data_IF_173412036438
#
_entry.id   IF_173412036438
#
_cell.length_a   1.000
_cell.length_b   1.000
_cell.length_c   1.000
_cell.angle_alpha   90.00
_cell.angle_beta   90.00
_cell.angle_gamma   90.00
#
_symmetry.space_group_name_H-M   'P 1'
#
loop_
_entity.id
_entity.type
_entity.pdbx_description
1 polymer ?
#
# COMPACT_ATOMS: atom_id res chain seq x y z
N UNK A 1 6.12 16.65 -41.64
CA UNK A 1 6.27 17.10 -40.32
C UNK A 1 4.12 17.26 -40.10
N UNK A 2 3.98 16.78 -39.44
CA UNK A 2 2.48 17.10 -38.71
C UNK A 2 2.59 17.40 -37.29
N UNK A 3 2.04 18.65 -36.86
CA UNK A 3 2.04 19.19 -35.29
C UNK A 3 0.72 18.39 -34.84
N UNK A 4 1.08 16.95 -34.36
CA UNK A 4 0.47 16.67 -33.42
C UNK A 4 -0.23 17.82 -32.36
N UNK A 5 -1.24 18.11 -32.68
CA UNK A 5 -2.06 18.66 -31.62
C UNK A 5 -2.46 18.54 -30.35
N UNK A 6 -1.39 19.07 -29.50
CA UNK A 6 -1.74 18.05 -28.22
C UNK A 6 -3.25 18.77 -27.70
N UNK A 7 -3.64 17.86 -27.11
CA UNK A 7 -5.30 17.69 -26.86
C UNK A 7 -5.18 18.72 -25.90
N UNK A 8 -6.12 19.85 -25.86
CA UNK A 8 -6.54 20.72 -25.08
C UNK A 8 -7.10 19.79 -23.69
N UNK A 9 -6.75 20.32 -22.58
CA UNK A 9 -7.29 20.07 -20.86
C UNK A 9 -8.64 20.03 -21.42
N UNK A 10 -9.63 19.25 -20.54
CA UNK A 10 -10.95 19.18 -20.22
C UNK A 10 -11.23 20.57 -19.78
N UNK A 11 -11.82 21.37 -19.77
CA UNK A 11 -12.48 22.63 -19.75
C UNK A 11 -13.02 22.75 -18.29
N UNK A 12 -12.87 21.64 -16.87
CA UNK A 12 -13.41 21.84 -15.81
C UNK A 12 -11.62 21.49 -15.04
N UNK A 13 -10.51 21.38 -15.66
CA UNK A 13 -9.42 20.96 -14.96
C UNK A 13 -8.20 22.10 -14.75
N UNK A 14 -8.54 23.29 -15.13
CA UNK A 14 -8.20 24.36 -14.87
C UNK A 14 -8.26 24.95 -13.92
N UNK A 15 -9.10 24.62 -12.71
CA UNK A 15 -9.12 25.27 -11.60
C UNK A 15 -8.87 24.78 -9.83
N UNK A 16 -8.46 25.00 -9.48
CA UNK A 16 -8.44 24.47 -8.24
C UNK A 16 -9.07 23.09 -7.50
N UNK A 17 -10.62 23.99 -7.62
CA UNK A 17 -12.24 22.40 -7.21
C UNK A 17 -12.15 21.68 -8.44
N UNK A 18 -12.28 21.98 -9.67
CA UNK A 18 -12.39 21.08 -10.47
C UNK A 18 -11.20 19.98 -10.74
N UNK A 19 -10.05 20.26 -10.68
CA UNK A 19 -8.96 19.47 -10.04
C UNK A 19 -9.10 18.43 -8.93
N UNK A 20 -9.82 19.11 -7.80
CA UNK A 20 -9.96 18.51 -6.75
C UNK A 20 -10.93 17.31 -7.02
N UNK A 21 -12.33 17.77 -7.71
CA UNK A 21 -12.87 17.00 -8.16
C UNK A 21 -13.08 15.84 -8.86
N UNK A 22 -12.28 15.99 -10.00
CA UNK A 22 -12.08 14.75 -10.99
C UNK A 22 -10.72 13.98 -10.44
N UNK A 23 -10.24 14.42 -9.03
CA UNK A 23 -9.29 13.55 -8.78
C UNK A 23 -10.07 12.30 -7.50
N UNK A 24 -10.77 12.99 -6.96
CA UNK A 24 -11.57 12.82 -5.79
C UNK A 24 -12.99 12.46 -6.35
N UNK A 25 -13.53 11.33 -6.64
CA UNK A 25 -14.65 11.31 -6.89
C UNK A 25 -16.11 11.36 -5.64
N UNK A 26 -17.43 11.96 -5.26
CA UNK A 26 -17.81 12.31 -4.31
C UNK A 26 -18.44 10.76 -3.92
N UNK A 27 -19.05 10.20 -4.07
CA UNK A 27 -19.25 8.65 -4.04
C UNK A 27 -18.29 8.02 -3.16
N UNK A 28 -17.43 8.39 -2.64
CA UNK A 28 -16.02 8.04 -2.07
C UNK A 28 -16.17 8.07 -0.55
N UNK A 29 -16.26 7.17 0.85
CA UNK A 29 -15.92 7.72 2.16
C UNK A 29 -14.33 7.98 2.19
N UNK A 30 -13.74 8.66 3.47
CA UNK A 30 -12.34 8.93 3.87
C UNK A 30 -12.58 10.09 3.34
N UNK A 31 -11.06 10.82 4.04
CA UNK A 31 -10.96 12.07 4.15
C UNK A 31 -9.58 12.63 3.14
N UNK A 32 -9.56 13.25 2.69
CA UNK A 32 -8.55 14.14 1.81
C UNK A 32 -7.82 15.39 2.45
N UNK A 33 -6.67 14.71 2.65
CA UNK A 33 -5.61 15.78 3.00
C UNK A 33 -5.79 17.21 2.23
N UNK A 34 -5.77 18.71 2.73
CA UNK A 34 -5.16 19.52 2.03
C UNK A 34 -4.56 20.66 2.78
N UNK A 35 -3.18 21.02 2.33
CA UNK A 35 -2.35 21.93 2.75
C UNK A 35 -1.69 22.87 2.46
N UNK A 36 -1.11 23.92 2.96
CA UNK A 36 -0.94 25.27 2.78
C UNK A 36 0.87 25.27 3.57
N UNK A 37 2.07 25.92 2.74
CA UNK A 37 2.24 26.72 3.23
C UNK A 37 2.90 27.98 3.55
N UNK A 38 2.96 28.16 4.95
CA UNK A 38 2.93 29.68 5.45
C UNK A 38 4.54 30.54 4.30
N UNK A 39 4.37 32.17 4.61
CA UNK A 39 5.68 32.42 3.94
C UNK A 39 6.30 32.33 4.88
N UNK A 40 6.50 32.18 6.13
CA UNK A 40 7.45 31.72 7.11
C UNK A 40 7.83 30.62 7.25
N UNK A 41 7.27 29.52 6.28
CA UNK A 41 7.64 27.97 6.25
C UNK A 41 6.52 26.75 6.42
N UNK A 42 5.79 27.29 7.37
CA UNK A 42 5.19 26.52 8.01
C UNK A 42 4.08 25.96 7.80
N UNK A 43 4.24 24.40 7.59
CA UNK A 43 3.27 23.64 6.91
C UNK A 43 1.53 23.85 7.87
N UNK A 44 0.70 23.85 7.43
CA UNK A 44 -0.79 23.72 8.26
C UNK A 44 -1.41 22.74 7.36
N UNK A 45 -1.70 21.73 7.65
CA UNK A 45 -2.56 20.81 7.23
C UNK A 45 -3.72 20.34 7.48
N UNK A 46 -5.22 20.12 7.19
CA UNK A 46 -6.44 19.64 7.50
C UNK A 46 -6.73 18.08 6.72
N UNK A 47 -7.13 17.38 7.41
CA UNK A 47 -8.18 15.81 6.83
C UNK A 47 -9.46 16.57 6.80
N UNK A 48 -10.13 16.75 5.63
CA UNK A 48 -11.39 17.05 5.38
C UNK A 48 -11.95 16.30 4.84
N UNK A 49 -13.58 16.64 4.10
CA UNK A 49 -14.37 15.80 3.38
C UNK A 49 -14.40 16.40 2.04
N UNK A 50 -14.70 15.52 1.19
CA UNK A 50 -14.45 16.33 -0.43
C UNK A 50 -15.55 17.71 -0.40
N UNK A 51 -16.54 17.84 0.41
CA UNK A 51 -16.96 19.20 0.48
C UNK A 51 -16.04 20.26 0.46
N UNK A 52 -15.65 20.11 1.94
CA UNK A 52 -14.85 20.80 2.91
C UNK A 52 -13.81 21.31 1.77
N UNK A 53 -12.83 20.17 1.13
CA UNK A 53 -11.85 20.28 0.24
C UNK A 53 -12.25 21.00 -0.73
N UNK A 54 -13.17 20.99 -1.90
CA UNK A 54 -13.57 21.93 -2.61
C UNK A 54 -14.22 23.00 -2.08
N UNK A 55 -14.74 23.43 -1.02
CA UNK A 55 -14.95 25.11 -0.43
C UNK A 55 -14.06 25.58 -0.33
N UNK A 56 -12.90 24.66 0.53
CA UNK A 56 -11.52 25.30 0.71
C UNK A 56 -10.23 25.65 -0.38
N UNK A 57 -10.44 24.94 -1.50
CA UNK A 57 -9.64 24.94 -2.48
C UNK A 57 -10.20 26.05 -3.73
N UNK A 58 -11.57 26.08 -3.78
CA UNK A 58 -12.12 27.86 -4.61
C UNK A 58 -11.45 28.99 -4.33
N UNK A 59 -11.15 29.16 -3.13
CA UNK A 59 -9.97 30.29 -2.49
C UNK A 59 -9.03 29.81 -2.81
N UNK A 60 -8.41 29.25 -3.10
CA UNK A 60 -6.90 28.75 -3.79
C UNK A 60 -6.20 29.42 -4.99
N UNK A 61 -6.99 29.70 -6.00
CA UNK A 61 -6.54 30.43 -7.01
C UNK A 61 -5.58 31.18 -6.83
N UNK A 62 -4.59 31.33 -7.98
CA UNK A 62 -3.14 32.45 -6.93
C UNK A 62 -2.82 32.23 -6.15
N UNK A 63 -2.82 31.63 -5.25
CA UNK A 63 -2.41 31.12 -3.91
C UNK A 63 -1.25 30.52 -3.83
N UNK A 64 0.18 30.63 -3.07
CA UNK A 64 0.95 30.00 -3.03
C UNK A 64 0.71 28.62 -2.28
N UNK A 65 2.08 27.44 -3.21
CA UNK A 65 2.06 26.63 -2.40
C UNK A 65 1.04 25.72 -1.47
N UNK A 66 -0.26 25.45 -2.19
CA UNK A 66 -1.02 25.51 -1.68
C UNK A 66 -0.81 23.33 -2.34
N UNK A 67 -1.31 22.45 -1.27
CA UNK A 67 -0.85 21.05 -1.63
C UNK A 67 -2.40 19.84 -1.26
N UNK A 68 -2.78 19.15 -2.10
CA UNK A 68 -3.59 17.92 -1.86
C UNK A 68 -3.37 16.49 -2.04
N UNK A 69 -3.63 15.77 -1.30
CA UNK A 69 -3.14 14.41 -1.03
C UNK A 69 -4.16 13.53 -2.48
N UNK A 70 -3.19 12.58 -3.15
CA UNK A 70 -3.84 12.00 -4.13
C UNK A 70 -4.57 10.78 -4.13
N UNK A 71 -4.62 9.93 -2.51
CA UNK A 71 -5.25 9.21 -1.42
C UNK A 71 -6.09 9.47 -0.77
N UNK A 72 -6.85 9.17 0.02
CA UNK A 72 -8.01 9.55 0.95
C UNK A 72 -7.96 7.89 2.37
N UNK A 73 -8.19 8.87 3.28
CA UNK A 73 -7.51 8.46 4.83
C UNK A 73 -9.09 8.63 5.33
N UNK A 74 -8.70 7.61 6.88
CA UNK A 74 -9.76 7.82 8.06
C UNK A 74 -9.87 8.85 8.58
N UNK A 75 -8.58 9.42 9.11
CA UNK A 75 -8.55 10.57 9.66
C UNK A 75 -7.35 11.60 9.58
N UNK A 76 -6.43 11.89 10.14
CA UNK A 76 -5.20 12.41 9.88
C UNK A 76 -4.14 11.78 8.66
N UNK A 77 -3.89 12.78 7.81
CA UNK A 77 -3.06 11.72 6.36
C UNK A 77 -1.55 11.06 7.24
N UNK A 78 -1.82 10.07 6.60
CA UNK A 78 -0.42 8.78 7.32
C UNK A 78 -0.64 7.84 6.44
N UNK A 79 0.29 6.53 6.51
CA UNK A 79 0.11 5.38 6.25
C UNK A 79 -0.57 4.69 6.68
N UNK A 80 -0.44 4.91 8.12
CA UNK A 80 -1.55 4.21 9.31
C UNK A 80 -3.08 4.26 9.05
N UNK A 81 -3.34 5.83 8.72
CA UNK A 81 -4.67 6.07 8.24
C UNK A 81 -5.00 5.88 7.01
N UNK A 82 -3.94 5.56 5.92
CA UNK A 82 -4.57 5.08 4.31
C UNK A 82 -5.61 4.20 4.45
N UNK A 83 -6.89 4.89 3.95
CA UNK A 83 -8.64 3.97 3.57
C UNK A 83 -8.53 3.45 2.09
N UNK A 84 -8.42 4.12 1.08
CA UNK A 84 -8.30 3.95 -0.35
C UNK A 84 -7.29 4.50 -1.25
N UNK A 85 -6.96 3.99 -1.84
CA UNK A 85 -5.78 4.32 -3.08
C UNK A 85 -6.62 4.79 -4.59
N UNK A 86 -6.61 5.91 -4.85
CA UNK A 86 -7.04 6.44 -6.13
C UNK A 86 -6.21 7.11 -7.17
N UNK A 87 -4.86 6.94 -7.05
CA UNK A 87 -3.72 7.38 -8.17
C UNK A 87 -2.16 6.12 -8.09
N UNK A 88 -1.73 6.36 -9.25
CA UNK A 88 -0.19 6.18 -8.96
C UNK A 88 0.28 7.75 -9.45
N UNK A 89 1.38 7.84 -9.36
CA UNK A 89 1.73 8.80 -10.13
C UNK A 89 3.52 9.05 -10.14
N UNK A 90 4.14 10.05 -10.58
CA UNK A 90 5.96 10.35 -10.16
C UNK A 90 5.87 11.92 -10.28
N UNK A 91 6.83 12.09 -10.08
CA UNK A 91 7.30 13.58 -9.50
C UNK A 91 8.46 13.69 -9.66
N UNK A 92 8.41 14.60 -10.91
CA UNK A 92 9.66 14.77 -12.15
C UNK A 92 10.26 16.04 -11.93
N UNK A 93 11.66 16.27 -11.12
CA UNK A 93 12.50 16.98 -10.73
C UNK A 93 13.67 17.31 -11.72
N UNK A 94 12.97 17.32 -13.47
CA UNK A 94 14.15 17.05 -14.27
C UNK A 94 14.63 18.52 -14.33
N UNK A 95 14.26 19.79 -13.62
CA UNK A 95 15.36 21.17 -13.42
C UNK A 95 16.66 20.79 -12.87
N UNK A 96 16.72 19.56 -12.21
CA UNK A 96 17.92 19.44 -11.13
C UNK A 96 18.91 18.90 -11.70
N UNK A 97 18.50 18.53 -13.02
CA UNK A 97 19.72 17.49 -13.82
C UNK A 97 20.05 18.41 -14.95
N UNK A 98 21.08 18.43 -14.89
CA UNK A 98 22.12 19.39 -15.60
C UNK A 98 21.78 19.79 -17.43
N UNK A 99 21.28 18.20 -17.70
CA UNK A 99 20.26 18.02 -19.32
C UNK A 99 19.34 18.39 -19.53
N UNK A 100 18.19 19.12 -18.59
CA UNK A 100 16.97 18.95 -18.76
C UNK A 100 16.92 20.69 -17.79
N UNK A 101 17.76 20.94 -17.41
CA UNK A 101 17.61 22.33 -16.67
C UNK A 101 16.81 23.81 -17.19
N UNK A 102 17.13 23.45 -18.62
CA UNK A 102 17.33 24.91 -19.76
C UNK A 102 15.89 24.50 -20.33
N UNK A 103 15.52 23.16 -20.38
CA UNK A 103 14.05 22.38 -20.73
C UNK A 103 12.48 23.37 -20.34
N UNK A 104 11.78 24.09 -21.31
CA UNK A 104 10.58 24.29 -20.34
C UNK A 104 9.43 22.60 -20.39
N UNK A 105 8.70 22.86 -19.60
CA UNK A 105 7.70 22.16 -18.85
C UNK A 105 7.14 21.51 -19.90
N UNK A 106 6.40 22.05 -20.86
CA UNK A 106 6.27 21.51 -22.55
C UNK A 106 6.90 20.92 -23.26
N UNK A 107 8.21 21.32 -23.33
CA UNK A 107 9.10 20.58 -24.50
C UNK A 107 9.33 18.93 -23.49
N UNK A 108 9.57 19.22 -22.19
CA UNK A 108 9.62 17.98 -21.80
C UNK A 108 8.36 16.71 -21.70
N UNK A 109 7.59 17.55 -21.24
CA UNK A 109 6.09 16.64 -21.75
C UNK A 109 6.03 15.80 -23.14
N UNK A 110 6.35 16.68 -24.33
CA UNK A 110 5.87 16.49 -25.39
C UNK A 110 6.78 15.94 -26.17
N UNK A 111 7.95 15.74 -25.92
CA UNK A 111 9.12 15.13 -26.45
C UNK A 111 9.81 14.22 -25.61
N UNK A 112 10.24 14.31 -24.67
CA UNK A 112 11.21 13.64 -23.66
C UNK A 112 10.26 12.81 -23.04
N UNK A 113 8.72 12.65 -22.50
CA UNK A 113 8.09 11.60 -21.43
C UNK A 113 7.60 10.56 -22.39
N UNK A 114 7.33 10.92 -23.96
CA UNK A 114 6.88 9.62 -24.48
C UNK A 114 7.69 8.65 -24.99
N UNK A 115 9.13 9.04 -24.96
CA UNK A 115 10.19 8.47 -25.32
C UNK A 115 10.11 7.62 -23.85
N UNK A 116 10.41 7.67 -22.42
CA UNK A 116 10.35 7.03 -21.08
C UNK A 116 9.13 6.28 -21.65
N UNK A 117 7.79 6.70 -21.90
CA UNK A 117 6.96 5.54 -21.56
C UNK A 117 6.95 4.56 -23.13
N UNK A 118 7.50 4.83 -23.84
CA UNK A 118 7.67 3.86 -24.84
C UNK A 118 8.41 2.91 -24.81
N UNK A 119 9.43 3.48 -23.88
CA UNK A 119 10.87 2.76 -23.74
C UNK A 119 10.42 1.50 -22.69
N UNK A 120 9.89 1.73 -21.59
CA UNK A 120 9.78 1.47 -20.42
C UNK A 120 7.71 0.76 -20.49
N UNK A 121 7.29 0.64 -21.70
CA UNK A 121 6.01 0.15 -22.11
C UNK A 121 4.95 0.71 -20.80
N UNK A 122 4.99 1.59 -20.63
CA UNK A 122 4.01 2.26 -19.99
C UNK A 122 2.89 2.74 -20.62
N UNK A 123 1.41 3.04 -19.89
CA UNK A 123 0.57 3.28 -20.38
C UNK A 123 0.69 4.55 -19.97
N UNK A 124 -0.27 5.69 -21.03
CA UNK A 124 -0.01 7.20 -20.96
C UNK A 124 -0.87 8.13 -20.04
N UNK A 125 -0.20 8.72 -18.84
CA UNK A 125 -1.05 9.38 -17.79
C UNK A 125 -1.83 9.56 -17.88
N UNK A 126 -3.32 9.58 -17.20
CA UNK A 126 -3.91 10.16 -16.73
C UNK A 126 -4.19 11.91 -17.16
N UNK A 127 -3.17 12.49 -16.73
CA UNK A 127 -3.03 13.56 -16.37
C UNK A 127 -1.17 14.18 -16.59
N UNK A 128 -0.80 14.85 -16.75
CA UNK A 128 0.11 15.42 -16.73
C UNK A 128 0.59 16.84 -16.28
N UNK A 129 0.75 17.59 -15.42
CA UNK A 129 0.57 18.64 -14.82
C UNK A 129 2.10 19.61 -14.31
N UNK A 130 1.95 20.56 -14.74
CA UNK A 130 3.38 21.25 -14.79
C UNK A 130 3.13 22.05 -13.19
N UNK A 131 4.26 22.01 -12.47
CA UNK A 131 4.31 22.03 -11.15
C UNK A 131 5.06 23.74 -10.30
N UNK A 132 5.27 23.89 -11.60
CA UNK A 132 6.24 25.17 -11.90
C UNK A 132 7.87 25.06 -11.50
N UNK A 133 8.26 24.33 -11.14
CA UNK A 133 9.48 23.93 -11.85
C UNK A 133 9.76 21.75 -12.24
N UNK A 134 8.72 21.62 -13.14
CA UNK A 134 8.95 20.40 -13.13
C UNK A 134 7.25 19.69 -13.29
N UNK A 135 7.54 18.23 -13.82
CA UNK A 135 6.54 17.44 -14.04
C UNK A 135 5.81 16.81 -12.48
N UNK A 136 4.58 16.93 -12.53
CA UNK A 136 4.26 15.29 -11.85
C UNK A 136 3.01 14.57 -12.86
N UNK A 137 3.34 13.61 -13.28
CA UNK A 137 2.28 12.67 -13.85
C UNK A 137 1.19 11.51 -13.09
N UNK A 138 0.16 11.42 -13.65
CA UNK A 138 -0.89 10.52 -12.53
C UNK A 138 -1.27 9.64 -13.51
N UNK A 139 -1.47 8.54 -13.17
CA UNK A 139 -2.75 7.42 -13.64
C UNK A 139 -3.48 7.31 -12.47
N UNK A 140 -4.75 7.85 -12.94
CA UNK A 140 -5.81 7.53 -12.15
C UNK A 140 -6.93 6.00 -12.53
N UNK A 141 -7.13 5.67 -11.34
CA UNK A 141 -8.19 4.66 -11.87
C UNK A 141 -9.14 4.46 -10.29
N UNK A 142 -10.10 3.83 -10.46
CA UNK A 142 -11.10 3.33 -9.42
C UNK A 142 -10.32 3.11 -8.20
N UNK A 143 -11.22 3.48 -7.48
CA UNK A 143 -10.91 3.64 -6.15
C UNK A 143 -10.83 2.42 -5.68
N UNK A 144 -9.58 1.73 -5.39
CA UNK A 144 -9.55 0.45 -3.82
C UNK A 144 -8.84 0.46 -2.90
N UNK A 145 -9.08 -0.38 -1.93
CA UNK A 145 -9.17 -0.57 -0.58
C UNK A 145 -7.46 -0.28 -0.48
N UNK A 146 -7.29 0.20 0.91
CA UNK A 146 -5.47 -0.10 1.27
C UNK A 146 -5.41 -1.35 1.22
N UNK A 147 -6.01 -2.12 1.09
CA UNK A 147 -5.50 -3.96 1.36
C UNK A 147 -4.50 -4.05 0.05
N UNK A 148 -5.11 -3.18 -1.09
CA UNK A 148 -4.10 -2.91 -2.45
C UNK A 148 -2.77 -2.77 -2.50
N UNK A 149 -2.25 -1.83 -1.23
CA UNK A 149 -0.83 -1.16 -0.96
C UNK A 149 -0.08 -1.80 -1.68
N UNK A 150 0.12 -2.97 -1.35
CA UNK A 150 1.74 -3.34 -1.80
C UNK A 150 1.69 -3.79 -3.61
N UNK A 151 0.65 -4.09 -3.75
CA UNK A 151 0.72 -4.13 -5.68
C UNK A 151 0.64 -2.52 -6.14
N UNK A 152 -0.20 -1.85 -5.55
CA UNK A 152 0.23 -0.43 -5.67
C UNK A 152 1.26 0.19 -5.58
N UNK A 153 2.26 -0.09 -4.43
CA UNK A 153 3.69 0.28 -4.64
C UNK A 153 4.69 -0.67 -5.34
N UNK A 154 4.11 -1.66 -6.11
CA UNK A 154 4.72 -2.62 -6.67
C UNK A 154 4.54 -1.43 -8.63
N UNK A 155 3.72 -1.32 -8.36
CA UNK A 155 3.32 -0.37 -9.90
C UNK A 155 4.11 1.12 -9.67
N UNK A 156 4.23 1.27 -8.38
CA UNK A 156 4.68 2.82 -8.25
C UNK A 156 6.11 2.64 -8.29
N UNK A 157 7.31 1.87 -8.01
CA UNK A 157 7.96 1.37 -8.00
C UNK A 157 8.80 1.25 -9.41
N UNK A 158 7.83 0.26 -10.32
CA UNK A 158 8.12 0.61 -11.91
C UNK A 158 7.80 1.87 -12.36
N UNK A 159 7.17 2.43 -12.14
CA UNK A 159 6.98 4.03 -12.70
C UNK A 159 8.20 4.83 -12.59
N UNK A 160 8.56 4.87 -11.05
CA UNK A 160 9.68 5.26 -10.86
C UNK A 160 10.76 4.74 -11.36
N UNK A 161 11.38 3.49 -11.48
CA UNK A 161 12.47 3.07 -12.42
C UNK A 161 12.41 3.35 -13.63
N UNK A 162 11.25 3.57 -14.19
CA UNK A 162 11.50 4.21 -15.92
C UNK A 162 11.66 5.55 -15.47
N UNK A 163 10.98 6.16 -14.63
CA UNK A 163 11.17 7.82 -14.85
C UNK A 163 12.68 8.37 -14.32
N UNK A 164 13.34 7.42 -13.17
CA UNK A 164 14.46 7.80 -12.68
C UNK A 164 15.47 8.75 -13.22
N UNK A 165 15.78 8.41 -14.16
CA UNK A 165 16.40 9.09 -15.44
C UNK A 165 16.58 10.39 -15.86
N UNK A 166 14.92 10.80 -15.62
CA UNK A 166 14.62 12.19 -15.71
C UNK A 166 14.02 12.53 -14.50
N UNK A 167 14.35 12.23 -13.40
CA UNK A 167 14.78 12.73 -12.31
C UNK A 167 13.04 12.61 -11.44
N UNK A 168 12.83 11.48 -11.08
CA UNK A 168 11.59 11.03 -10.17
C UNK A 168 12.00 11.54 -9.08
N UNK A 169 11.37 11.66 -8.08
CA UNK A 169 11.70 11.86 -6.51
C UNK A 169 11.24 10.78 -5.85
N UNK A 170 12.22 9.76 -5.56
CA UNK A 170 12.27 8.64 -4.65
C UNK A 170 11.75 9.00 -3.56
N UNK A 171 11.63 10.24 -2.99
CA UNK A 171 10.24 10.48 -1.68
C UNK A 171 9.12 10.25 -2.26
N UNK A 172 8.66 10.56 -3.38
CA UNK A 172 7.25 10.70 -3.66
C UNK A 172 6.69 9.66 -3.88
N UNK A 173 7.09 8.39 -3.79
CA UNK A 173 6.42 6.98 -3.66
C UNK A 173 5.57 6.87 -2.39
N UNK A 174 5.34 7.55 -1.87
CA UNK A 174 4.84 7.16 -0.64
C UNK A 174 3.63 7.22 -1.06
N UNK A 175 2.58 6.03 -0.32
CA UNK A 175 0.98 6.45 -0.90
C UNK A 175 0.31 7.79 0.17
N UNK A 176 1.12 7.89 1.14
CA UNK A 176 0.54 9.48 1.85
C UNK A 176 1.16 10.65 0.72
N UNK A 177 1.30 10.49 0.28
CA UNK A 177 1.91 11.32 -0.66
C UNK A 177 0.81 13.13 -0.50
N UNK A 178 1.44 14.41 -0.79
CA UNK A 178 0.44 15.25 -1.70
C UNK A 178 1.25 16.01 -2.08
N UNK A 179 0.61 16.55 -3.87
CA UNK A 179 0.70 17.20 -4.61
C UNK A 179 0.66 18.46 -4.41
N UNK A 180 1.14 19.49 -5.67
CA UNK A 180 0.03 21.12 -5.80
C UNK A 180 -0.94 20.60 -6.53
N UNK A 181 -1.65 21.48 -6.05
CA UNK A 181 -2.84 21.79 -6.57
C UNK A 181 -3.04 23.07 -7.73
N UNK A 182 -3.71 22.72 -8.81
CA UNK A 182 -4.01 23.33 -10.49
C UNK A 182 -4.37 24.65 -9.72
N UNK A 183 -4.01 25.13 -10.24
CA UNK A 183 -4.26 27.15 -10.26
C UNK A 183 -3.73 27.62 -9.74
N UNK A 184 -2.67 26.85 -8.24
CA UNK A 184 -2.09 27.89 -7.45
C UNK A 184 -0.43 28.50 -7.51
N UNK A 185 0.36 28.88 -7.15
CA UNK A 185 1.29 29.55 -7.95
C UNK A 185 2.94 28.34 -6.49
N UNK A 186 3.67 28.13 -7.33
CA UNK A 186 4.60 27.67 -6.60
C UNK A 186 5.55 28.50 -5.84
N UNK A 187 5.30 29.21 -5.13
CA UNK A 187 6.45 30.49 -4.55
C UNK A 187 8.30 30.39 -5.31
N UNK A 188 8.66 29.67 -5.07
CA UNK A 188 10.09 28.55 -5.28
C UNK A 188 10.28 29.88 -7.18
N UNK A 189 9.04 29.98 -7.63
CA UNK A 189 9.27 29.84 -9.07
C UNK A 189 8.39 30.83 -9.69
N UNK A 190 7.33 31.15 -8.83
CA UNK A 190 6.35 32.52 -9.73
C UNK A 190 5.75 31.52 -10.51
N UNK A 191 5.80 30.41 -10.46
CA UNK A 191 4.59 30.07 -11.98
C UNK A 191 3.44 29.33 -11.38
N UNK A 192 2.58 29.18 -12.27
CA UNK A 192 1.46 29.06 -12.29
C UNK A 192 0.99 27.35 -12.32
N UNK A 193 0.83 26.46 -11.47
CA UNK A 193 0.64 25.14 -11.40
C UNK A 193 -0.73 24.86 -12.18
N UNK A 194 -0.49 23.82 -13.67
CA UNK A 194 -1.52 24.12 -14.28
C UNK A 194 -1.31 22.69 -15.23
N UNK A 195 -2.26 21.91 -15.91
CA UNK A 195 -2.55 20.70 -16.77
C UNK A 195 -1.79 21.01 -17.89
N UNK A 196 -1.23 20.28 -18.48
CA UNK A 196 -0.35 20.36 -19.80
C UNK A 196 -1.10 19.45 -20.99
N UNK A 197 -2.07 18.01 -20.43
CA UNK A 197 -2.79 17.27 -20.94
C UNK A 197 -2.46 16.18 -20.02
N UNK A 198 -2.46 15.02 -21.07
CA UNK A 198 -2.86 13.59 -20.70
C UNK A 198 -3.88 13.11 -21.45
N UNK A 199 -4.30 11.60 -21.03
CA UNK A 199 -5.31 11.19 -21.85
C UNK A 199 -7.20 11.32 -20.83
N UNK A 200 -6.87 12.00 -19.73
CA UNK A 200 -7.94 11.69 -18.86
C UNK A 200 -8.49 10.87 -18.38
N UNK A 201 -8.29 9.20 -19.19
CA UNK A 201 -8.45 8.10 -18.75
C UNK A 201 -8.55 7.65 -17.02
N UNK A 202 -9.84 7.40 -16.54
CA UNK A 202 -9.62 6.45 -15.07
C UNK A 202 -9.95 4.68 -15.45
N UNK A 203 -8.52 4.66 -14.82
CA UNK A 203 -8.34 2.97 -15.01
C UNK A 203 -9.15 2.42 -14.43
N UNK A 204 -9.37 0.96 -14.54
CA UNK A 204 -9.43 0.05 -13.64
C UNK A 204 -8.09 -0.40 -13.13
N UNK A 205 -8.17 -0.61 -12.04
CA UNK A 205 -6.49 -0.25 -11.06
C UNK A 205 -5.99 -2.04 -11.38
N UNK A 206 -6.62 -2.99 -11.42
CA UNK A 206 -5.84 -4.59 -12.02
C UNK A 206 -5.60 -4.56 -13.32
N UNK A 207 -6.67 -3.89 -14.50
CA UNK A 207 -5.89 -3.94 -15.37
C UNK A 207 -4.63 -2.78 -15.96
N UNK A 208 -4.79 -1.65 -15.08
CA UNK A 208 -3.66 -0.80 -15.34
C UNK A 208 -2.56 -1.12 -14.35
N UNK A 209 -2.60 -2.10 -13.42
CA UNK A 209 -1.30 -2.73 -13.11
C UNK A 209 -0.80 -3.93 -14.24
N UNK A 210 -2.10 -4.38 -14.54
CA UNK A 210 -0.94 -5.38 -15.62
C UNK A 210 -0.69 -4.82 -17.09
N UNK A 211 -0.98 -3.84 -17.19
CA UNK A 211 0.15 -2.81 -17.92
C UNK A 211 1.26 -2.03 -17.59
N UNK A 212 1.46 -2.29 -16.34
CA UNK A 212 2.60 -1.67 -15.38
C UNK A 212 3.97 -2.88 -14.84
N UNK A 213 2.85 -4.29 -14.82
CA UNK A 213 3.89 -4.79 -13.90
C UNK A 213 4.69 -6.04 -14.82
N UNK A 214 5.67 -6.61 -14.85
CA UNK A 214 6.11 -7.22 -16.09
C UNK A 214 5.13 -8.93 -15.47
N UNK A 215 4.59 -8.94 -15.03
CA UNK A 215 3.93 -10.35 -14.53
C UNK A 215 2.48 -10.04 -14.28
N UNK A 216 1.77 -10.16 -15.10
CA UNK A 216 0.25 -10.10 -14.95
C UNK A 216 -0.42 -11.12 -13.86
N UNK A 217 -1.44 -10.68 -13.42
CA UNK A 217 -1.99 -11.16 -11.86
C UNK A 217 -1.80 -12.93 -11.88
N UNK A 218 -2.80 -13.12 -13.41
CA UNK A 218 -3.08 -14.61 -14.06
C UNK A 218 -1.65 -15.69 -13.94
N UNK A 219 -0.70 -14.99 -14.16
CA UNK A 219 0.23 -15.23 -14.74
C UNK A 219 1.26 -15.71 -13.26
N UNK A 220 0.91 -14.69 -12.42
CA UNK A 220 1.57 -15.16 -11.46
C UNK A 220 0.66 -16.17 -10.47
N UNK A 221 -0.62 -16.55 -10.54
CA UNK A 221 -0.86 -17.41 -10.04
C UNK A 221 -1.05 -18.32 -10.71
N UNK A 222 -0.69 -18.98 -12.00
CA UNK A 222 0.02 -20.31 -13.06
C UNK A 222 1.42 -20.18 -12.39
N UNK A 223 2.20 -19.61 -12.50
CA UNK A 223 3.55 -19.61 -11.55
C UNK A 223 3.17 -20.25 -9.99
N UNK A 224 2.65 -19.63 -9.31
CA UNK A 224 2.15 -20.20 -8.04
C UNK A 224 1.46 -21.68 -8.19
N UNK A 225 0.61 -22.32 -8.99
CA UNK A 225 0.15 -23.17 -9.19
C UNK A 225 1.07 -23.96 -9.74
N UNK A 226 1.78 -23.78 -10.55
CA UNK A 226 3.38 -24.61 -11.38
C UNK A 226 4.24 -24.77 -10.06
N UNK A 227 4.57 -23.56 -9.66
CA UNK A 227 5.45 -23.90 -7.87
C UNK A 227 4.65 -24.97 -7.00
N UNK A 228 3.40 -24.92 -7.05
CA UNK A 228 2.69 -26.00 -5.67
C UNK A 228 2.68 -27.15 -6.35
N UNK A 229 2.18 -27.48 -7.59
CA UNK A 229 2.69 -28.70 -8.11
C UNK A 229 4.09 -29.25 -8.12
N UNK A 230 5.18 -28.32 -8.07
CA UNK A 230 6.39 -28.71 -8.61
C UNK A 230 6.67 -29.01 -7.00
N UNK A 231 5.85 -28.26 -5.87
CA UNK A 231 6.36 -28.79 -4.68
C UNK A 231 6.11 -29.88 -4.20
N UNK A 232 4.70 -30.74 -4.53
CA UNK A 232 4.42 -31.97 -4.85
C UNK A 232 5.37 -33.11 -4.28
N UNK A 233 6.98 -32.84 -5.19
CA UNK A 233 7.93 -33.40 -5.14
C UNK A 233 8.40 -33.14 -3.63
N UNK A 234 8.55 -32.48 -3.16
CA UNK A 234 9.37 -31.60 -1.68
C UNK A 234 7.96 -31.44 -0.28
N UNK A 235 7.86 -31.79 0.41
CA UNK A 235 7.09 -31.61 1.79
C UNK A 235 7.05 -30.22 1.53
N UNK A 236 5.28 -30.01 1.26
CA UNK A 236 4.92 -28.42 0.78
C UNK A 236 5.12 -27.64 1.79
N UNK A 237 5.06 -26.56 1.83
CA UNK A 237 4.32 -24.76 2.69
C UNK A 237 3.47 -24.32 1.91
N UNK A 238 2.26 -24.52 2.46
CA UNK A 238 1.44 -23.53 1.59
C UNK A 238 1.38 -22.25 1.35
N UNK A 239 1.47 -21.94 -0.15
CA UNK A 239 1.36 -20.23 0.17
C UNK A 239 0.19 -19.78 0.16
N UNK A 240 -0.50 -19.12 1.78
CA UNK A 240 -1.57 -18.61 1.52
C UNK A 240 -0.75 -16.76 2.22
N UNK A 241 0.09 -16.16 1.41
CA UNK A 241 1.54 -15.03 1.90
C UNK A 241 0.32 -13.81 1.24
N UNK A 242 -0.27 -13.12 2.08
CA UNK A 242 0.22 -11.52 1.82
C UNK A 242 1.41 -11.20 1.80
N UNK A 243 1.62 -10.41 1.07
CA UNK A 243 2.67 -10.00 0.40
C UNK A 243 3.83 -9.55 1.60
N UNK A 244 5.09 -9.46 2.35
CA UNK A 244 5.92 -9.06 3.36
C UNK A 244 5.11 -7.46 4.04
N UNK A 245 5.16 -6.69 2.78
CA UNK A 245 4.30 -5.18 2.52
C UNK A 245 3.06 -5.21 3.33
N UNK A 246 2.23 -6.32 2.54
CA UNK A 246 0.38 -6.05 2.80
C UNK A 246 0.44 -6.87 4.04
N UNK A 247 1.15 -8.21 4.80
CA UNK A 247 1.25 -8.61 5.94
C UNK A 247 1.62 -7.33 7.21
N UNK A 248 2.65 -6.03 6.89
CA UNK A 248 2.68 -5.36 7.77
C UNK A 248 1.55 -4.15 7.36
N UNK A 249 1.83 -4.00 6.74
CA UNK A 249 0.63 -2.85 5.88
C UNK A 249 -0.95 -3.47 7.11
N UNK A 250 -1.47 -4.13 6.79
CA UNK A 250 -2.36 -5.14 7.78
C UNK A 250 -2.23 -4.95 9.48
N UNK A 251 -0.91 -5.30 9.63
CA UNK A 251 -0.68 -5.57 11.09
C UNK A 251 -0.19 -3.48 11.55
N UNK A 252 -0.04 -2.73 11.17
CA UNK A 252 0.22 -1.23 11.31
C UNK A 252 -1.70 -1.30 11.30
N UNK A 253 -2.28 -1.33 10.60
CA UNK A 253 -4.01 -1.52 10.63
C UNK A 253 -4.79 -1.84 12.12
N UNK A 254 -4.17 -3.25 12.44
CA UNK A 254 -4.84 -3.99 13.60
C UNK A 254 -3.90 -2.83 14.62
N UNK A 255 -2.91 -2.62 14.55
CA UNK A 255 -2.37 -2.01 16.17
C UNK A 255 -3.27 -0.49 15.92
N UNK A 256 -4.00 0.29 14.95
CA UNK A 256 -3.98 1.33 15.39
C UNK A 256 -5.55 0.78 15.83
N UNK A 257 -6.37 0.24 15.08
CA UNK A 257 -7.55 -0.49 15.42
C UNK A 257 -7.94 -0.83 16.80
N UNK A 258 -6.54 -1.45 17.80
CA UNK A 258 -6.37 -1.80 19.10
C UNK A 258 -6.38 -0.34 19.94
N UNK A 259 -5.86 0.78 19.60
CA UNK A 259 -5.88 2.03 20.05
C UNK A 259 -7.13 2.29 20.17
N UNK A 260 -7.59 2.21 19.33
CA UNK A 260 -8.96 2.72 19.16
C UNK A 260 -10.70 1.92 20.13
N UNK A 261 -10.17 0.87 20.40
CA UNK A 261 -10.40 -0.23 20.66
C UNK A 261 -10.49 -0.04 22.75
N UNK A 262 -9.29 0.28 22.89
CA UNK A 262 -8.78 0.58 24.12
C UNK A 262 -9.26 1.80 24.56
N UNK A 263 -8.81 2.75 23.61
CA UNK A 263 -8.22 4.08 24.23
C UNK A 263 -9.66 5.14 23.34
N UNK A 264 -10.61 5.60 23.83
CA UNK A 264 -11.39 6.34 23.48
C UNK A 264 -10.95 7.46 22.60
N UNK A 265 -10.05 8.58 23.48
CA UNK A 265 -9.35 9.74 22.88
C UNK A 265 -8.16 9.21 22.29
N UNK A 266 -7.69 7.97 21.72
CA UNK A 266 -6.84 7.44 20.84
C UNK A 266 -5.16 7.61 21.65
N UNK A 267 -5.34 8.28 23.04
CA UNK A 267 -4.13 8.49 23.44
C UNK A 267 -3.29 7.24 24.23
N UNK A 268 -2.36 6.38 24.44
CA UNK A 268 -1.73 5.25 25.01
C UNK A 268 -1.51 5.79 26.27
N UNK A 269 -1.30 5.47 27.45
CA UNK A 269 -1.15 5.78 29.06
C UNK A 269 -0.03 5.45 29.04
N UNK A 270 1.05 6.27 29.96
CA UNK A 270 2.34 6.04 30.37
C UNK A 270 2.77 4.67 30.74
N UNK A 271 3.62 4.02 30.25
CA UNK A 271 3.77 2.87 30.28
C UNK A 271 3.45 1.49 29.11
N UNK A 272 2.99 2.40 28.27
CA UNK A 272 2.42 1.20 27.12
C UNK A 272 3.00 2.09 25.96
N UNK A 273 3.01 3.08 25.88
CA UNK A 273 3.68 3.76 24.63
C UNK A 273 4.54 3.28 23.80
N UNK A 274 5.83 2.58 24.56
CA UNK A 274 6.98 2.24 24.08
C UNK A 274 6.59 0.98 23.06
N UNK A 275 6.17 0.33 23.41
CA UNK A 275 5.80 -0.80 22.99
C UNK A 275 4.99 -0.54 21.62
N UNK A 276 3.60 0.22 21.96
CA UNK A 276 2.77 0.62 20.23
C UNK A 276 3.39 1.30 19.40
N UNK A 277 4.35 2.29 19.44
CA UNK A 277 5.35 2.85 18.90
C UNK A 277 6.59 2.46 18.18
N UNK A 278 7.16 1.37 18.87
CA UNK A 278 7.92 0.51 18.61
C UNK A 278 7.47 -0.46 17.73
N UNK A 279 6.39 -0.68 17.90
CA UNK A 279 5.78 -2.20 16.93
C UNK A 279 5.22 -1.18 15.45
N UNK A 280 4.76 -0.37 15.38
CA UNK A 280 3.81 0.67 14.53
C UNK A 280 5.35 0.66 13.68
N UNK A 281 6.56 1.50 14.51
CA UNK A 281 7.46 2.10 13.87
C UNK A 281 7.94 0.61 12.99
N UNK A 282 8.00 -0.56 13.55
CA UNK A 282 8.64 -1.57 12.86
C UNK A 282 7.58 -1.76 11.55
N UNK A 283 6.26 -1.82 11.90
CA UNK A 283 5.58 -2.14 10.62
C UNK A 283 5.21 -1.18 9.52
N UNK A 284 5.93 0.28 9.91
CA UNK A 284 6.23 1.19 8.55
C UNK A 284 7.74 0.81 8.37
N UNK A 285 8.09 0.34 8.65
CA UNK A 285 9.54 0.07 8.18
C UNK A 285 9.76 -0.93 6.79
N UNK A 286 8.58 -1.76 6.63
CA UNK A 286 8.23 -2.46 5.63
C UNK A 286 7.36 -1.98 4.96
N UNK A 287 6.68 -0.29 5.06
CA UNK A 287 5.59 -0.20 4.11
C UNK A 287 6.44 1.13 3.71
N UNK A 288 7.26 2.00 4.29
CA UNK A 288 7.62 3.03 3.41
C UNK A 288 8.72 2.91 2.57
N UNK A 289 9.01 4.37 1.68
CA UNK A 289 9.77 4.60 0.54
C UNK A 289 11.46 4.78 1.01
N UNK A 290 11.71 5.10 1.89
CA UNK A 290 12.94 5.56 2.61
C UNK A 290 12.93 5.96 4.51
N UNK A 291 14.19 6.01 4.96
CA UNK A 291 14.38 6.38 6.23
C UNK A 291 13.56 7.43 6.78
N UNK A 292 13.83 8.73 5.63
CA UNK A 292 13.19 10.02 5.84
C UNK A 292 11.59 9.87 5.96
N UNK A 293 10.85 9.67 4.58
CA UNK A 293 9.19 9.05 5.45
C UNK A 293 9.31 8.05 6.35
N UNK A 294 10.08 7.08 6.85
CA UNK A 294 9.59 6.31 7.65
C UNK A 294 9.48 7.53 8.84
N UNK A 295 10.36 7.75 9.52
CA UNK A 295 11.06 8.68 10.57
C UNK A 295 9.84 9.88 10.54
N UNK A 296 9.05 10.23 9.82
CA UNK A 296 8.25 11.37 9.40
C UNK A 296 6.93 10.51 9.78
N UNK A 297 6.58 9.39 9.31
CA UNK A 297 5.71 8.71 9.68
C UNK A 297 5.23 8.28 11.12
N UNK A 298 6.10 7.55 11.52
CA UNK A 298 6.51 7.41 13.40
C UNK A 298 6.18 8.92 14.20
N UNK A 299 6.67 9.98 13.53
CA UNK A 299 6.70 11.09 14.26
C UNK A 299 4.84 11.69 14.27
N UNK A 300 4.42 11.08 13.08
CA UNK A 300 3.06 11.65 13.15
C UNK A 300 2.19 10.21 13.87
N UNK A 301 2.43 9.54 13.63
CA UNK A 301 1.97 7.73 14.42
C UNK A 301 1.65 8.59 16.32
N UNK A 302 3.07 8.76 16.73
CA UNK A 302 3.37 9.24 17.30
C UNK A 302 2.77 10.18 18.44
N UNK A 303 2.59 11.44 17.72
CA UNK A 303 1.96 12.32 18.05
C UNK A 303 0.41 12.38 17.96
N UNK A 304 0.14 11.66 16.90
CA UNK A 304 -1.37 11.02 17.64
C UNK A 304 -1.87 10.72 18.51
N UNK A 305 -0.93 10.19 19.14
CA UNK A 305 -1.24 9.18 20.39
C UNK A 305 -0.22 9.11 21.62
N UNK A 306 0.60 10.02 21.69
CA UNK A 306 1.69 10.20 22.74
C UNK A 306 1.67 11.67 22.81
N UNK A 307 1.85 12.07 23.89
CA UNK A 307 2.48 13.67 24.09
C UNK A 307 3.99 13.86 23.79
N UNK A 308 4.40 12.82 23.40
CA UNK A 308 5.97 13.03 23.27
C UNK A 308 6.34 14.08 21.86
N UNK A 309 7.48 14.69 22.24
CA UNK A 309 8.25 15.12 21.12
C UNK A 309 8.59 14.51 20.11
N UNK A 310 8.81 15.16 19.09
CA UNK A 310 9.67 14.59 17.67
C UNK A 310 10.90 14.07 18.19
N UNK A 311 11.34 14.91 18.75
CA UNK A 311 13.08 14.55 19.78
C UNK A 311 13.09 13.39 20.55
N UNK A 312 11.84 12.86 21.18
CA UNK A 312 11.50 12.04 22.37
C UNK A 312 11.52 10.65 21.11
N UNK A 313 10.81 11.17 20.32
CA UNK A 313 9.69 9.79 19.29
C UNK A 313 11.17 9.35 18.47
N UNK A 314 12.05 10.08 17.72
CA UNK A 314 13.06 9.80 17.14
C UNK A 314 14.35 9.01 17.72
N UNK A 315 14.57 9.72 19.54
CA UNK A 315 15.43 8.77 20.19
C UNK A 315 14.82 6.82 20.83
N UNK A 316 13.90 7.36 20.69
CA UNK A 316 13.00 5.90 21.13
C UNK A 316 13.21 4.99 19.85
N UNK A 317 12.85 5.68 18.84
CA UNK A 317 13.03 4.37 17.66
C UNK A 317 14.48 4.65 16.98
N UNK A 318 15.02 5.25 16.99
CA UNK A 318 16.43 5.10 16.31
C UNK A 318 16.76 3.99 15.95
N UNK A 319 16.91 3.14 16.74
CA UNK A 319 17.06 1.23 16.23
C UNK A 319 16.42 1.09 14.92
N UNK A 320 15.14 1.19 14.92
CA UNK A 320 14.21 0.94 13.60
C UNK A 320 14.82 2.10 12.25
N UNK A 321 15.16 3.10 12.18
CA UNK A 321 15.50 3.87 11.22
C UNK A 321 16.48 3.48 11.16
N UNK A 322 17.97 3.05 11.67
CA UNK A 322 19.15 2.93 11.75
C UNK A 322 19.19 1.16 10.51
N UNK A 323 18.10 0.33 11.09
CA UNK A 323 17.53 -1.39 10.67
C UNK A 323 17.20 -0.69 8.80
N UNK A 324 16.52 -0.02 8.94
CA UNK A 324 16.02 0.99 7.37
C UNK A 324 17.18 1.49 6.50
N UNK A 325 17.96 1.92 7.13
CA UNK A 325 19.34 2.56 6.41
C UNK A 325 20.12 1.60 5.74
N UNK A 326 20.34 0.70 7.02
CA UNK A 326 21.06 -0.86 6.66
C UNK A 326 21.00 -1.54 5.24
N UNK A 327 18.87 -1.55 5.72
CA UNK A 327 18.60 -2.23 4.38
C UNK A 327 18.48 -1.59 3.10
N UNK A 328 18.69 0.34 3.11
CA UNK A 328 19.31 0.96 2.13
C UNK A 328 20.53 0.72 1.42
N UNK A 329 21.13 0.37 2.55
CA UNK A 329 22.90 0.24 1.87
C UNK A 329 22.84 -0.95 1.60
N UNK A 330 21.86 -2.02 1.54
CA UNK A 330 22.16 -3.21 0.66
C UNK A 330 23.00 -4.13 1.63
N UNK A 331 22.75 -3.68 3.00
CA UNK A 331 23.39 -4.38 3.89
C UNK A 331 22.72 -5.39 4.25
N UNK A 332 23.24 -6.75 5.17
CA UNK A 332 22.43 -8.04 5.78
C UNK A 332 23.21 -7.98 7.16
N UNK A 333 22.12 -8.44 8.04
CA UNK A 333 22.71 -8.86 9.65
C UNK A 333 22.49 -10.38 9.55
N UNK A 334 23.51 -10.90 10.43
CA UNK A 334 23.47 -12.54 10.70
C UNK A 334 23.05 -12.55 11.66
N UNK A 335 21.77 -14.09 11.38
CA UNK A 335 20.87 -13.84 12.32
C UNK A 335 20.66 -15.57 12.43
N UNK A 336 21.16 -16.56 13.36
CA UNK A 336 21.16 -17.70 13.71
C UNK A 336 21.70 -18.48 12.35
N UNK A 337 23.26 -17.78 12.61
CA UNK A 337 24.22 -18.39 11.39
C UNK A 337 23.37 -18.11 9.66
N UNK A 338 22.81 -17.17 9.70
CA UNK A 338 22.62 -16.67 8.27
C UNK A 338 22.24 -15.29 7.86
N UNK A 339 22.46 -14.62 6.93
CA UNK A 339 22.78 -13.50 6.34
C UNK A 339 20.48 -13.00 5.97
N UNK A 340 20.44 -12.33 6.59
CA UNK A 340 19.28 -11.71 6.79
C UNK A 340 18.85 -10.00 6.61
N UNK A 341 17.51 -9.88 6.39
CA UNK A 341 16.79 -8.41 5.96
C UNK A 341 16.83 -7.59 7.54
N UNK A 342 17.43 -6.72 7.36
CA UNK A 342 18.58 -5.91 8.85
C UNK A 342 16.90 -5.31 10.02
N UNK A 343 16.16 -5.89 8.85
CA UNK A 343 14.52 -4.87 9.12
C UNK A 343 14.18 -5.76 10.45
N UNK A 344 13.57 -5.45 11.51
CA UNK A 344 12.87 -6.26 12.50
C UNK A 344 11.99 -7.03 12.01
N UNK A 345 11.78 -8.39 12.08
CA UNK A 345 10.86 -9.40 11.90
C UNK A 345 9.89 -9.91 13.13
N UNK A 346 9.23 -9.24 13.60
CA UNK A 346 8.24 -9.75 14.98
C UNK A 346 7.39 -11.07 14.34
N UNK A 347 7.44 -12.18 15.10
CA UNK A 347 6.12 -13.33 15.42
C UNK A 347 4.69 -12.71 15.38
N UNK A 348 3.64 -13.14 14.82
CA UNK A 348 2.36 -12.45 15.48
C UNK A 348 2.49 -12.85 16.39
N UNK A 349 2.38 -14.12 17.55
CA UNK A 349 2.54 -14.14 18.37
C UNK A 349 3.37 -13.24 19.94
N UNK A 350 4.43 -12.76 18.98
CA UNK A 350 5.11 -12.35 20.05
C UNK A 350 4.60 -10.86 19.87
N UNK A 351 3.74 -10.35 18.65
CA UNK A 351 2.92 -9.08 18.74
C UNK A 351 1.64 -8.94 20.10
N UNK A 352 1.22 -9.98 20.14
CA UNK A 352 0.13 -10.63 20.58
C UNK A 352 0.09 -10.14 22.28
N UNK A 353 1.35 -11.22 22.68
CA UNK A 353 2.02 -10.98 24.05
C UNK A 353 2.21 -9.58 24.15
N UNK A 354 3.51 -8.83 23.40
CA UNK A 354 3.74 -7.55 24.21
C UNK A 354 2.47 -6.37 24.21
N UNK A 355 1.28 -6.39 23.32
CA UNK A 355 0.55 -5.75 23.54
C UNK A 355 -1.04 -6.38 24.53
N UNK A 356 -0.56 -7.27 24.71
CA UNK A 356 -1.41 -8.14 25.59
C UNK A 356 -3.25 -8.52 24.82
N UNK A 357 -2.88 -8.76 23.55
CA UNK A 357 -4.59 -8.44 22.87
C UNK A 357 -5.24 -9.85 23.12
N UNK A 358 -6.30 -9.60 23.86
CA UNK A 358 -6.80 -10.61 24.27
C UNK A 358 -8.14 -11.21 23.26
N UNK A 359 -8.80 -12.44 23.17
CA UNK A 359 -8.91 -12.96 22.36
C UNK A 359 -10.60 -12.47 21.82
N UNK A 360 -11.04 -11.32 22.82
CA UNK A 360 -11.94 -10.36 21.82
C UNK A 360 -12.21 -9.27 21.02
N UNK A 361 -10.98 -8.81 21.58
CA UNK A 361 -9.80 -7.49 20.74
C UNK A 361 -9.49 -8.37 19.42
N UNK A 362 -9.25 -9.59 18.90
CA UNK A 362 -8.54 -10.36 18.10
C UNK A 362 -9.74 -10.72 16.91
N UNK A 363 -11.14 -10.57 17.41
CA UNK A 363 -12.17 -10.74 16.59
C UNK A 363 -12.22 -9.41 15.42
N UNK A 364 -12.01 -8.35 15.81
CA UNK A 364 -11.89 -6.99 15.37
C UNK A 364 -11.05 -6.95 14.52
N UNK A 365 -9.51 -7.93 14.63
CA UNK A 365 -8.33 -7.47 14.12
C UNK A 365 -8.02 -8.33 12.36
N UNK A 366 -7.51 -8.67 12.00
CA UNK A 366 -6.85 -8.76 10.66
C UNK A 366 -6.13 -10.29 10.70
N UNK A 367 -4.87 -9.42 11.19
CA UNK A 367 -3.14 -10.33 11.16
C UNK A 367 -2.69 -10.55 12.45
N UNK A 368 -2.84 -9.97 13.54
CA UNK A 368 -2.79 -9.82 14.77
C UNK A 368 -3.55 -10.81 15.91
N UNK A 369 -4.12 -12.39 15.13
CA UNK A 369 -4.91 -13.31 15.46
C UNK A 369 -4.27 -14.77 16.09
N UNK A 370 -4.20 -14.78 16.93
CA UNK A 370 -3.88 -16.51 17.64
C UNK A 370 -4.75 -17.49 16.78
N UNK A 371 -4.10 -19.03 16.95
CA UNK A 371 -4.68 -20.38 16.57
C UNK A 371 -5.97 -20.20 16.80
N UNK A 372 -6.69 -19.70 17.97
CA UNK A 372 -8.26 -19.58 18.46
C UNK A 372 -9.04 -19.35 17.80
N UNK A 373 -8.86 -17.79 17.35
CA UNK A 373 -9.40 -17.09 16.21
C UNK A 373 -9.71 -17.59 15.18
N UNK A 374 -8.45 -17.68 14.61
CA UNK A 374 -7.99 -18.43 13.38
C UNK A 374 -8.81 -19.71 13.27
N UNK A 375 -9.36 -20.45 13.93
CA UNK A 375 -9.62 -21.58 14.23
C UNK A 375 -11.29 -21.42 14.04
N UNK A 376 -12.10 -20.45 15.39
CA UNK A 376 -13.30 -19.94 15.06
C UNK A 376 -13.68 -19.27 13.53
N UNK A 377 -12.56 -18.53 12.94
CA UNK A 377 -13.03 -18.23 11.69
C UNK A 377 -13.21 -19.05 10.62
N UNK A 378 -12.53 -20.03 10.75
CA UNK A 378 -12.27 -21.76 9.84
C UNK A 378 -13.88 -22.06 10.07
N UNK A 379 -14.04 -22.20 11.43
CA UNK A 379 -15.92 -22.76 11.54
C UNK A 379 -17.03 -21.99 11.26
N UNK A 380 -16.65 -20.73 11.11
CA UNK A 380 -17.82 -19.87 10.71
C UNK A 380 -17.56 -19.48 8.60
N UNK A 381 -16.94 -19.97 8.48
CA UNK A 381 -16.56 -19.63 6.61
C UNK A 381 -16.95 -21.25 6.78
N UNK A 382 -16.98 -22.33 6.76
CA UNK A 382 -17.71 -23.77 6.65
C UNK A 382 -19.08 -23.46 6.77
N UNK A 383 -19.93 -23.66 5.74
CA UNK A 383 -21.74 -24.31 6.60
C UNK A 383 -22.04 -26.18 7.28
N UNK A 384 -22.63 -26.02 8.04
CA UNK A 384 -22.53 -27.13 8.59
C UNK A 384 -22.75 -28.47 7.46
N UNK A 385 -23.27 -28.32 6.06
CA UNK A 385 -23.27 -28.86 5.05
C UNK A 385 -21.71 -28.85 4.47
N UNK A 386 -21.20 -27.84 4.48
CA UNK A 386 -19.69 -28.74 3.54
C UNK A 386 -19.24 -29.20 4.59
N UNK A 387 -18.98 -29.15 6.09
CA UNK A 387 -18.47 -29.66 7.48
C UNK A 387 -18.72 -31.24 7.37
N UNK A 388 -19.73 -31.43 6.81
CA UNK A 388 -20.66 -32.72 7.15
C UNK A 388 -20.54 -33.41 5.19
N UNK A 389 -20.41 -32.97 4.74
CA UNK A 389 -19.64 -33.02 3.14
C UNK A 389 -18.39 -33.78 3.13
N UNK A 390 -17.60 -33.30 4.22
CA UNK A 390 -15.96 -34.21 4.40
C UNK A 390 -15.93 -34.52 5.24
N UNK A 391 -17.05 -35.09 5.93
CA UNK A 391 -16.74 -36.23 6.98
C UNK A 391 -16.64 -37.45 6.36
N UNK A 392 -16.01 -38.16 6.54
CA UNK A 392 -15.65 -39.45 6.24
C UNK A 392 -16.98 -40.46 7.02
N UNK A 393 -17.65 -40.32 7.99
CA UNK A 393 -18.70 -40.86 8.50
C UNK A 393 -19.38 -40.74 7.49
N UNK A 394 -19.84 -39.70 6.53
CA UNK A 394 -21.06 -40.21 6.09
C UNK A 394 -20.75 -41.42 4.65
N UNK A 395 -19.71 -41.60 4.21
CA UNK A 395 -19.33 -41.83 2.90
C UNK A 395 -18.92 -43.54 3.60
N UNK A 396 -18.83 -43.41 4.80
CA UNK A 396 -18.37 -44.86 5.72
C UNK A 396 -18.00 -46.11 4.26
N UNK A 397 -16.48 -45.82 3.78
CA UNK A 397 -15.84 -46.52 2.88
C UNK A 397 -15.03 -47.58 3.90
N UNK A 398 -15.26 -47.82 4.96
CA UNK A 398 -14.90 -49.00 5.47
C UNK A 398 -16.19 -50.08 5.23
N UNK A 399 -17.36 -49.54 5.13
CA UNK A 399 -18.50 -50.74 5.29
C UNK A 399 -18.30 -51.02 4.25
N UNK A 400 -18.41 -50.26 2.61
CA UNK A 400 -17.77 -50.48 1.56
C UNK A 400 -16.90 -51.84 1.22
N UNK A 401 -15.89 -52.07 1.89
CA UNK A 401 -14.68 -52.86 2.21
C UNK A 401 -15.45 -53.93 3.43
N UNK A 402 -16.23 -53.71 3.70
CA UNK A 402 -16.40 -55.05 4.65
C UNK A 402 -15.86 -55.45 5.92
N UNK A 403 -15.12 -54.15 6.26
CA UNK A 403 -14.34 -53.83 7.34
C UNK A 403 -14.97 -53.29 8.45
N UNK A 404 -14.28 -52.94 9.94
CA UNK A 404 -14.83 -52.33 10.47
C UNK A 404 -13.44 -51.16 10.68
N UNK A 405 -14.25 -49.96 11.18
CA UNK A 405 -13.82 -48.41 11.00
C UNK A 405 -11.89 -48.93 11.51
N UNK A 406 -12.09 -50.09 12.59
CA UNK A 406 -10.59 -49.48 12.95
C UNK A 406 -9.54 -50.43 12.24
N UNK A 407 -10.56 -51.30 11.78
CA UNK A 407 -9.33 -51.89 10.62
C UNK A 407 -8.82 -51.12 9.26
N UNK A 408 -9.67 -49.97 8.95
CA UNK A 408 -9.57 -49.15 7.85
C UNK A 408 -8.67 -48.17 8.41
N UNK A 409 -8.26 -48.11 9.73
CA UNK A 409 -7.44 -46.93 10.10
C UNK A 409 -6.09 -47.55 10.52
N UNK A 410 -5.89 -48.98 10.44
CA UNK A 410 -4.54 -49.45 10.86
C UNK A 410 -4.31 -50.04 9.79
N UNK A 411 -4.70 -50.62 8.32
CA UNK A 411 -4.65 -50.86 7.30
C UNK A 411 -4.19 -49.32 6.27
N UNK A 412 -4.03 -48.28 7.07
CA UNK A 412 -3.43 -47.19 5.69
C UNK A 412 -4.76 -46.53 5.57
N UNK A 413 -6.02 -46.52 5.10
CA UNK A 413 -6.85 -45.62 5.03
C UNK A 413 -7.29 -46.08 3.24
N UNK A 414 -7.58 -47.38 2.53
CA UNK A 414 -7.59 -47.31 1.33
C UNK A 414 -8.96 -46.85 0.87
N UNK A 415 -8.67 -46.58 0.04
CA UNK A 415 -10.24 -46.15 -1.09
C UNK A 415 -10.77 -47.10 -1.63
N UNK A 416 -11.83 -47.36 -1.40
CA UNK A 416 -12.66 -49.15 -1.95
C UNK A 416 -12.28 -49.27 -3.12
N UNK A 417 -11.91 -48.40 -4.19
CA UNK A 417 -11.72 -48.16 -5.82
C UNK A 417 -10.56 -49.31 -6.04
N UNK A 418 -9.22 -48.79 -5.52
CA UNK A 418 -7.73 -48.76 -4.92
C UNK A 418 -7.52 -50.26 -4.49
N UNK A 419 -8.56 -50.91 -3.12
CA UNK A 419 -8.95 -51.91 -2.49
C UNK A 419 -9.63 -53.17 -3.19
N UNK A 420 -10.33 -52.70 -3.71
CA UNK A 420 -10.79 -54.31 -4.23
C UNK A 420 -10.57 -54.84 -5.36
N UNK A 421 -9.84 -53.84 -6.42
CA UNK A 421 -8.89 -54.41 -7.67
C UNK A 421 -7.59 -54.49 -7.62
N UNK A 422 -6.64 -54.44 -6.28
CA UNK A 422 -5.57 -55.59 -5.83
C UNK A 422 -6.26 -56.79 -5.33
N UNK A 423 -5.31 -58.08 -6.87
CA UNK A 423 -5.73 -59.00 -6.69
C UNK A 423 -5.27 -59.75 -5.31
N UNK A 424 -4.06 -59.39 -4.39
CA UNK A 424 -3.89 -59.09 -3.01
C UNK A 424 -4.31 -59.17 -2.13
N UNK A 425 -5.73 -58.28 -2.22
CA UNK A 425 -6.59 -58.75 -0.78
C UNK A 425 -7.53 -58.90 -0.69
N UNK A 426 -7.96 -60.13 -1.64
CA UNK A 426 -9.03 -60.86 -1.76
C UNK A 426 -8.70 -61.94 -0.87
#
# INVERSE_FOLDING_TARGET
MTLNTIPQPQTGLTTPEGYVEFLHPPAEEGRIAIAHREPDGKWNERSVTLRQAVETVLAWTGREDCYVSMNRFKGRRSLANLWSLRALWVDLDFHKLKKWQHWADEGVWGLVVPEYLTDARLPQPSMAIASGRGLYLLWLFRTVPAAALSRWTACQQQIFEAFKGLGADRQAMDAARVLRVVGTINSKSGQVVHVLGGSGYVWDFDALADEILPLRRTELQDLQIQRALNLKKRKAIPPQHQSVRSLWAARLTDINTLIQLRYYDGQIPSGERDAYIFLAAICMSWIASDPQVLEQEIVRFAQDHTPWSDREVRSRVSAVIKRMEMFKRGETVEWLGRQVDPRYRLRTRTIIEWLGITDQEQRHLTTLIGSKEKRRRRGFRMTRQAYLAHSRERDKPWKQLGMSRATWYAVGKPLPEQYLDNPDNQ
#
